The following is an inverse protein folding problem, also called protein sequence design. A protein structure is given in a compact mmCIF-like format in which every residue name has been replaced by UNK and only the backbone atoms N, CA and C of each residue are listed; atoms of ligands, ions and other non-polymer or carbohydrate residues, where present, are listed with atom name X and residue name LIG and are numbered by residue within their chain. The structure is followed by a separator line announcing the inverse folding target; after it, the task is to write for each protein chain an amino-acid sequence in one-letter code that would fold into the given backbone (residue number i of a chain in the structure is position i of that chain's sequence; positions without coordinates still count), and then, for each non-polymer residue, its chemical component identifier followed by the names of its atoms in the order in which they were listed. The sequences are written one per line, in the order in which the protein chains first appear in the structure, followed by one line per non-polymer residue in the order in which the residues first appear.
data_IF_918098406977
#
_entry.id   IF_918098406977
#
_cell.length_a   1.000
_cell.length_b   1.000
_cell.length_c   1.000
_cell.angle_alpha   90.00
_cell.angle_beta   90.00
_cell.angle_gamma   90.00
#
_symmetry.space_group_name_H-M   'P 1'
#
loop_
_entity.id
_entity.type
_entity.pdbx_description
1 polymer ?
#
# COMPACT_ATOMS: atom_id res chain seq x y z
N UNK A 1 3.53 -12.71 8.12
CA UNK A 1 4.73 -11.91 9.24
C UNK A 1 3.73 -10.57 9.32
N UNK A 2 3.29 -10.53 10.66
CA UNK A 2 2.29 -9.89 11.10
C UNK A 2 2.85 -9.03 12.02
N UNK A 3 4.22 -9.00 12.38
CA UNK A 3 5.05 -8.25 13.10
C UNK A 3 5.88 -7.22 11.97
N UNK A 4 6.41 -7.53 10.89
CA UNK A 4 6.30 -6.81 9.68
C UNK A 4 5.04 -5.95 9.11
N UNK A 5 4.55 -6.54 9.19
CA UNK A 5 2.65 -5.87 8.64
C UNK A 5 2.44 -4.68 9.87
N UNK A 6 2.19 -4.97 11.05
CA UNK A 6 2.20 -3.50 11.69
C UNK A 6 3.30 -2.69 12.06
N UNK A 7 4.14 -2.94 11.78
CA UNK A 7 5.35 -1.32 11.70
C UNK A 7 5.46 -0.83 10.33
N UNK A 8 5.22 -1.92 9.36
CA UNK A 8 4.56 -0.81 7.66
C UNK A 8 3.57 -0.31 7.80
N UNK A 9 2.76 -0.90 8.11
CA UNK A 9 1.02 -0.28 7.79
C UNK A 9 1.34 1.44 8.72
N UNK A 10 1.70 1.22 9.87
CA UNK A 10 1.46 2.84 10.43
C UNK A 10 2.89 3.70 10.32
N UNK A 11 4.26 3.21 9.49
CA UNK A 11 5.21 3.79 8.76
C UNK A 11 4.82 4.67 7.60
N UNK A 12 3.97 3.68 6.73
CA UNK A 12 3.63 4.35 5.08
C UNK A 12 2.39 4.90 5.31
N UNK A 13 1.86 4.73 6.61
CA UNK A 13 0.35 5.98 6.86
C UNK A 13 1.19 7.41 6.82
N UNK A 14 2.49 7.45 8.21
CA UNK A 14 3.03 8.40 8.59
C UNK A 14 3.66 8.90 6.88
N UNK A 15 4.21 8.56 6.22
CA UNK A 15 5.11 8.23 4.80
C UNK A 15 3.74 8.75 3.49
N UNK A 16 2.65 8.41 3.85
CA UNK A 16 1.24 9.02 2.82
C UNK A 16 0.90 10.37 3.04
N UNK A 17 1.49 10.97 4.24
CA UNK A 17 1.05 12.60 4.55
C UNK A 17 2.60 13.00 4.32
N UNK A 18 3.64 12.51 4.00
CA UNK A 18 4.65 13.36 3.61
C UNK A 18 5.64 13.37 4.90
N UNK A 19 4.97 12.48 5.70
CA UNK A 19 6.03 13.07 7.15
C UNK A 19 7.29 11.79 7.34
N UNK A 20 8.45 12.18 8.30
CA UNK A 20 9.43 11.56 8.61
C UNK A 20 8.90 10.46 9.60
N UNK A 21 8.56 9.26 9.75
CA UNK A 21 8.44 8.81 10.94
C UNK A 21 9.82 8.45 12.02
N UNK A 22 9.25 9.27 13.11
CA UNK A 22 10.41 8.70 14.41
C UNK A 22 10.15 7.45 15.36
N UNK A 23 8.97 7.52 15.78
CA UNK A 23 8.40 7.09 16.88
C UNK A 23 7.28 6.06 16.07
N UNK A 24 7.06 4.89 16.73
CA UNK A 24 6.22 4.04 17.34
C UNK A 24 6.01 3.82 18.72
N UNK A 25 4.29 3.43 18.91
CA UNK A 25 4.10 2.91 19.95
C UNK A 25 3.47 1.29 19.54
N UNK A 26 3.16 0.43 20.16
CA UNK A 26 2.48 -1.05 20.12
C UNK A 26 1.54 -1.56 21.20
N UNK A 27 0.78 -1.51 20.92
CA UNK A 27 0.09 -2.81 22.29
C UNK A 27 -0.34 -4.46 21.50
N UNK A 28 -0.37 -5.04 22.04
CA UNK A 28 -0.54 -6.67 22.20
C UNK A 28 -1.68 -7.08 22.68
N UNK A 29 -2.52 -7.87 22.09
CA UNK A 29 -3.58 -8.58 22.99
C UNK A 29 -3.28 -9.73 22.49
N UNK A 30 -3.09 -10.49 23.90
CA UNK A 30 -2.54 -12.17 23.46
C UNK A 30 -3.09 -12.83 24.33
N UNK A 31 -3.98 -13.82 23.57
CA UNK A 31 -4.58 -15.22 23.76
C UNK A 31 -3.91 -15.89 24.44
N UNK A 32 -4.42 -16.65 25.25
CA UNK A 32 -4.07 -17.45 26.54
C UNK A 32 -3.65 -18.86 25.64
N UNK A 33 -2.67 -18.88 25.90
CA UNK A 33 -1.92 -20.48 24.85
C UNK A 33 -0.87 -19.96 23.95
N UNK A 34 -0.96 -18.61 23.58
CA UNK A 34 0.22 -18.11 22.74
C UNK A 34 1.38 -18.75 23.42
N UNK A 35 2.07 -19.40 22.11
CA UNK A 35 3.92 -19.72 22.55
C UNK A 35 4.53 -18.84 22.78
N UNK A 36 5.17 -18.29 23.71
CA UNK A 36 6.65 -17.82 23.35
C UNK A 36 7.97 -17.47 22.87
N UNK A 37 7.63 -18.77 21.79
CA UNK A 37 8.61 -18.61 20.51
C UNK A 37 8.03 -17.92 19.58
N UNK A 38 6.66 -18.37 19.46
CA UNK A 38 5.72 -17.56 18.36
C UNK A 38 5.74 -15.99 18.45
N UNK A 39 5.76 -15.16 20.05
CA UNK A 39 5.65 -14.46 20.24
C UNK A 39 7.37 -13.57 19.91
N UNK A 40 8.14 -14.24 19.84
CA UNK A 40 9.77 -13.98 20.02
C UNK A 40 10.07 -13.66 18.55
N UNK A 41 9.17 -14.85 18.14
CA UNK A 41 9.77 -14.45 16.48
C UNK A 41 8.82 -13.17 16.13
N UNK A 42 7.75 -12.98 16.03
CA UNK A 42 6.76 -11.88 16.07
C UNK A 42 7.32 -10.31 16.05
N UNK A 43 7.93 -10.02 17.67
CA UNK A 43 9.21 -9.47 18.42
C UNK A 43 10.17 -8.79 17.67
N UNK A 44 11.00 -10.20 17.10
CA UNK A 44 12.23 -10.05 16.42
C UNK A 44 11.58 -9.46 14.87
N UNK A 45 10.83 -9.89 14.39
CA UNK A 45 10.03 -9.26 13.09
C UNK A 45 9.97 -7.85 13.08
N UNK A 46 9.37 -7.39 14.56
CA UNK A 46 8.94 -5.91 14.18
C UNK A 46 9.93 -5.16 14.57
N UNK A 47 11.21 -5.38 15.55
CA UNK A 47 12.75 -4.94 15.91
C UNK A 47 13.42 -4.71 14.22
N UNK A 48 13.38 -5.74 13.72
CA UNK A 48 14.00 -5.69 12.29
C UNK A 48 13.15 -4.96 11.30
N UNK A 49 12.38 -5.05 11.17
CA UNK A 49 11.59 -3.87 10.45
C UNK A 49 11.77 -1.99 10.77
N UNK A 50 11.39 -2.19 12.22
CA UNK A 50 11.77 -1.08 12.43
C UNK A 50 13.22 -0.65 12.29
N UNK A 51 14.11 -1.19 12.56
CA UNK A 51 15.52 -0.91 11.98
C UNK A 51 15.52 -0.69 11.02
N UNK A 52 14.57 -1.08 9.70
CA UNK A 52 15.17 -0.81 8.54
C UNK A 52 14.22 0.25 7.69
N UNK A 53 13.24 0.66 8.61
CA UNK A 53 11.87 1.73 8.35
C UNK A 53 13.25 3.19 9.43
N UNK A 54 14.33 2.51 10.04
CA UNK A 54 15.06 3.96 11.12
C UNK A 54 13.59 4.67 12.04
N UNK A 55 12.89 3.75 12.58
CA UNK A 55 11.84 4.26 13.60
C UNK A 55 12.23 3.46 14.89
N UNK A 56 11.80 4.44 15.91
CA UNK A 56 12.08 3.43 17.07
C UNK A 56 10.64 3.18 17.73
N UNK A 57 10.86 2.12 18.30
CA UNK A 57 9.24 1.87 19.00
C UNK A 57 9.81 2.09 20.66
N UNK A 58 8.82 3.27 20.78
CA UNK A 58 9.44 3.81 22.40
C UNK A 58 8.47 3.64 23.69
N UNK A 59 7.30 2.86 23.31
CA UNK A 59 6.46 2.20 24.38
C UNK A 59 5.76 1.23 23.51
N UNK A 60 5.18 0.20 24.85
CA UNK A 60 4.23 -0.75 24.33
C UNK A 60 3.59 -0.61 25.66
N UNK A 61 2.50 -1.61 25.29
CA UNK A 61 1.69 -2.27 26.45
C UNK A 61 1.16 -3.81 25.79
N UNK A 62 0.72 -4.40 27.17
CA UNK A 62 0.36 -5.91 26.88
C UNK A 62 -0.26 -6.35 27.91
N UNK A 63 -1.89 -6.73 27.29
CA UNK A 63 -3.23 -7.58 27.74
C UNK A 63 -3.22 -9.07 27.23
N UNK A 64 -3.03 -9.95 28.27
CA UNK A 64 -3.71 -11.12 28.22
C UNK A 64 -5.13 -11.26 28.68
N UNK A 65 -5.36 -12.02 27.27
CA UNK A 65 -6.75 -12.43 27.12
C UNK A 65 -7.48 -13.45 27.47
N UNK A 66 -8.47 -14.12 28.31
CA UNK A 66 -8.12 -15.60 28.11
C UNK A 66 -8.43 -16.62 26.62
N UNK A 67 -8.39 -18.30 26.82
CA UNK A 67 -8.47 -18.66 25.73
C UNK A 67 -9.74 -18.40 25.15
N UNK A 68 -10.20 -18.14 23.64
CA UNK A 68 -11.63 -17.77 22.98
C UNK A 68 -11.95 -16.43 23.35
N UNK A 69 -10.73 -15.65 23.55
CA UNK A 69 -11.58 -14.48 23.30
C UNK A 69 -10.73 -13.73 22.53
N UNK A 70 -9.75 -13.91 21.47
CA UNK A 70 -8.89 -13.66 20.80
C UNK A 70 -8.84 -14.87 19.90
N UNK A 71 -7.95 -14.07 18.61
CA UNK A 71 -7.42 -14.83 17.33
C UNK A 71 -5.75 -14.88 17.67
N UNK A 72 -5.83 -15.97 18.94
CA UNK A 72 -3.78 -15.72 19.12
C UNK A 72 -3.43 -14.41 19.42
N UNK A 73 -3.23 -13.22 19.02
CA UNK A 73 -2.42 -12.03 19.00
C UNK A 73 -3.34 -11.18 18.18
N UNK A 74 -3.58 -10.03 18.91
CA UNK A 74 -3.82 -8.52 17.96
C UNK A 74 -2.76 -7.31 18.49
N UNK A 75 -2.16 -6.67 17.00
CA UNK A 75 -1.24 -5.77 17.51
C UNK A 75 -1.88 -4.68 16.82
N UNK A 76 -1.41 -3.49 17.79
CA UNK A 76 -2.34 -2.60 16.95
C UNK A 76 -0.78 -1.42 17.37
N UNK A 77 -0.47 -0.51 16.26
CA UNK A 77 1.17 0.49 16.64
C UNK A 77 0.46 1.35 16.21
N UNK A 78 0.57 2.51 16.79
CA UNK A 78 0.62 4.19 16.79
C UNK A 78 1.78 4.70 16.24
N UNK A 79 2.33 5.97 15.44
CA UNK A 79 3.11 6.57 14.81
C UNK A 79 3.25 7.90 15.31
N UNK A 80 4.43 9.41 15.75
CA UNK A 80 4.39 10.32 15.42
C UNK A 80 5.48 10.59 14.19
N UNK A 81 5.60 11.46 13.50
CA UNK A 81 6.18 11.68 12.06
C UNK A 81 6.32 13.35 12.20
N UNK A 82 7.54 13.93 11.31
CA UNK A 82 7.44 15.22 11.44
C UNK A 82 7.43 15.53 9.75
N UNK A 83 6.88 16.30 9.71
CA UNK A 83 6.61 17.12 8.36
C UNK A 83 6.95 18.39 8.16
N UNK A 84 7.76 18.22 7.16
CA UNK A 84 8.40 19.34 6.89
C UNK A 84 7.72 20.71 6.16
N UNK A 85 8.14 21.80 6.46
CA UNK A 85 7.40 23.10 6.05
C UNK A 85 7.59 22.96 4.37
N UNK A 86 6.41 22.93 3.98
CA UNK A 86 6.24 23.32 2.64
C UNK A 86 5.65 22.01 1.98
N UNK A 87 5.43 21.22 2.56
CA UNK A 87 5.01 19.67 2.20
C UNK A 87 3.34 19.95 2.78
N UNK A 88 2.71 19.67 1.68
CA UNK A 88 1.16 19.76 1.25
C UNK A 88 0.43 17.98 1.34
N UNK A 89 0.70 17.27 1.48
CA UNK A 89 0.17 16.22 0.92
C UNK A 89 -1.10 16.01 1.42
N UNK A 90 -2.17 15.64 0.61
CA UNK A 90 -3.75 15.51 0.71
C UNK A 90 -4.52 14.50 -0.15
N UNK A 91 -5.79 13.20 -0.14
CA UNK A 91 -6.31 12.76 -0.78
C UNK A 91 -6.89 13.37 -1.64
N UNK A 92 -6.94 15.12 -0.98
CA UNK A 92 -8.11 16.03 -2.19
C UNK A 92 -6.98 17.29 -2.59
N UNK A 93 -5.82 16.79 -3.02
CA UNK A 93 -4.95 17.70 -3.35
C UNK A 93 -4.52 17.77 -4.91
N UNK A 94 -5.50 16.35 -5.74
CA UNK A 94 -4.80 16.38 -6.97
C UNK A 94 -5.69 17.12 -7.89
N UNK A 95 -5.18 17.72 -8.79
CA UNK A 95 -5.13 18.15 -9.86
C UNK A 95 -5.15 18.11 -11.32
N UNK A 96 -6.13 18.57 -11.98
CA UNK A 96 -6.51 18.31 -13.46
C UNK A 96 -4.84 18.46 -14.00
N UNK A 97 -4.26 17.20 -15.22
CA UNK A 97 -3.56 16.81 -16.04
C UNK A 97 -1.86 16.33 -14.59
N UNK A 98 -2.65 16.17 -13.39
CA UNK A 98 -1.53 15.30 -12.66
C UNK A 98 -0.77 13.63 -13.60
N UNK A 99 0.38 13.40 -13.16
CA UNK A 99 0.29 12.17 -13.26
C UNK A 99 0.03 10.96 -12.30
N UNK A 100 0.09 9.99 -12.54
CA UNK A 100 -0.70 8.87 -11.17
C UNK A 100 0.71 7.90 -11.66
N UNK A 101 1.78 7.49 -10.78
CA UNK A 101 2.71 6.71 -10.68
C UNK A 101 2.41 5.68 -9.71
N UNK A 102 2.30 4.37 -10.16
CA UNK A 102 2.16 3.26 -9.27
C UNK A 102 4.19 2.89 -8.74
N UNK A 103 4.31 3.02 -7.31
CA UNK A 103 5.62 2.24 -7.10
C UNK A 103 6.36 0.97 -7.44
N UNK A 104 5.17 0.01 -7.91
CA UNK A 104 6.02 -0.97 -8.34
C UNK A 104 4.56 -2.13 -8.97
N UNK A 105 4.30 -3.57 -8.94
CA UNK A 105 4.04 -4.47 -9.13
C UNK A 105 2.38 -4.50 -8.16
N UNK A 106 0.97 -4.57 -8.51
CA UNK A 106 0.39 -4.82 -7.75
C UNK A 106 -0.05 -6.16 -7.57
N UNK A 107 -1.19 -6.47 -6.35
CA UNK A 107 -1.75 -7.80 -5.85
C UNK A 107 -1.05 -9.06 -5.56
N UNK A 108 0.29 -8.58 -5.38
CA UNK A 108 1.16 -9.61 -4.87
C UNK A 108 1.42 -9.78 -3.49
N UNK A 109 0.58 -8.83 -2.30
CA UNK A 109 0.27 -9.43 -0.89
C UNK A 109 -1.05 -9.90 -0.89
N UNK A 110 -2.13 -9.73 -1.50
CA UNK A 110 -3.35 -10.22 -1.51
C UNK A 110 -2.93 -11.95 -1.68
N UNK A 111 -2.32 -12.00 -3.22
CA UNK A 111 -2.44 -13.42 -3.11
C UNK A 111 -1.54 -13.98 -2.91
N UNK A 112 -0.33 -13.94 -2.07
CA UNK A 112 0.81 -14.61 -1.26
C UNK A 112 -0.28 -14.90 -0.19
N UNK A 113 -0.89 -14.45 0.82
CA UNK A 113 -1.69 -14.51 1.64
C UNK A 113 -2.76 -15.49 1.25
N UNK A 114 -3.28 -15.08 0.41
CA UNK A 114 -4.86 -16.19 -0.54
C UNK A 114 -4.18 -17.63 -0.55
N UNK A 115 -3.02 -17.53 -1.68
CA UNK A 115 -2.22 -18.77 -2.05
C UNK A 115 -1.56 -19.70 -0.88
N UNK A 116 -1.34 -18.75 0.15
CA UNK A 116 -0.89 -19.95 1.78
C UNK A 116 -1.86 -20.34 2.19
N UNK A 117 -3.35 -19.37 2.77
CA UNK A 117 -4.61 -19.76 2.80
C UNK A 117 -5.12 -21.20 2.60
N UNK A 118 -5.16 -21.31 1.16
CA UNK A 118 -5.99 -21.49 0.69
C UNK A 118 -5.45 -23.34 0.27
N UNK A 119 -4.21 -23.36 0.97
CA UNK A 119 -3.04 -24.29 0.97
C UNK A 119 -2.64 -24.70 -1.12
N UNK A 120 -2.65 -23.31 -1.85
CA UNK A 120 -3.16 -23.66 -3.44
C UNK A 120 -1.11 -23.94 -3.80
N UNK A 121 -1.14 -25.71 -4.20
CA UNK A 121 0.11 -25.94 -4.43
C UNK A 121 0.30 -24.85 -6.26
N UNK A 122 1.28 -23.83 -5.93
CA UNK A 122 1.59 -22.93 -6.73
C UNK A 122 3.10 -23.49 -7.22
N UNK A 123 3.46 -23.93 -8.50
CA UNK A 123 4.72 -23.85 -8.73
C UNK A 123 5.59 -22.64 -9.10
N UNK A 124 5.10 -21.24 -8.59
CA UNK A 124 6.32 -20.42 -8.19
C UNK A 124 5.64 -19.42 -7.11
N UNK A 125 6.56 -19.52 -5.64
CA UNK A 125 6.62 -19.32 -4.73
C UNK A 125 6.21 -16.87 -4.53
N UNK A 126 5.05 -16.87 -4.82
CA UNK A 126 4.53 -16.01 -3.98
C UNK A 126 5.21 -15.33 -2.95
N UNK A 127 5.46 -14.01 -2.74
CA UNK A 127 5.82 -13.65 -1.87
C UNK A 127 4.95 -12.23 -1.49
N UNK A 128 5.01 -11.63 -0.30
CA UNK A 128 3.75 -10.64 -0.31
C UNK A 128 5.08 -9.10 -0.77
N UNK A 129 4.72 -8.00 -0.70
CA UNK A 129 5.33 -6.64 -1.37
C UNK A 129 5.38 -6.15 0.06
N UNK A 130 5.14 -6.20 1.72
CA UNK A 130 4.96 -5.58 2.62
C UNK A 130 6.37 -4.95 2.70
N UNK A 131 6.41 -3.92 2.84
CA UNK A 131 7.39 -2.89 2.58
C UNK A 131 7.38 -1.97 3.34
N UNK A 132 8.29 -1.13 4.10
CA UNK A 132 8.21 0.20 4.58
C UNK A 132 9.21 1.29 3.77
N UNK A 133 7.88 2.04 3.23
CA UNK A 133 8.41 2.88 1.96
C UNK A 133 8.59 4.40 2.69
N UNK A 134 8.72 4.75 3.68
CA UNK A 134 9.20 5.97 4.17
C UNK A 134 10.39 6.29 3.64
N UNK A 135 11.22 5.32 3.11
CA UNK A 135 12.66 5.89 2.85
C UNK A 135 12.73 6.56 1.38
N UNK A 136 11.88 5.69 0.17
CA UNK A 136 11.62 6.14 -0.74
C UNK A 136 10.77 7.70 -0.88
N UNK A 137 9.84 7.59 -0.40
CA UNK A 137 8.99 9.02 -0.63
C UNK A 137 9.75 9.90 0.47
N UNK A 138 11.09 10.01 1.18
CA UNK A 138 11.85 11.35 1.43
C UNK A 138 12.53 11.35 0.22
N UNK A 139 12.75 10.37 -0.47
CA UNK A 139 14.11 10.63 -1.41
C UNK A 139 12.88 10.97 -2.64
N UNK A 140 11.59 11.17 -2.97
CA UNK A 140 10.77 11.96 -3.49
C UNK A 140 10.34 13.18 -3.71
N UNK A 141 10.49 13.25 -1.83
CA UNK A 141 10.07 15.32 -1.23
C UNK A 141 11.83 15.80 -1.74
N UNK A 142 12.58 15.00 -1.46
CA UNK A 142 14.35 15.70 -1.63
C UNK A 142 14.24 16.50 -2.99
N UNK A 143 13.85 15.89 -4.12
CA UNK A 143 13.49 15.98 -5.44
C UNK A 143 12.06 17.17 -6.30
N UNK A 144 11.08 16.80 -5.53
CA UNK A 144 10.33 17.97 -5.57
C UNK A 144 9.08 17.96 -4.56
N UNK A 145 9.01 19.13 -4.62
CA UNK A 145 7.54 19.34 -3.50
C UNK A 145 6.16 19.32 -4.25
N UNK A 146 6.54 19.40 -5.35
CA UNK A 146 4.63 19.35 -6.76
C UNK A 146 4.31 17.46 -6.91
N UNK A 147 4.21 16.99 -5.65
CA UNK A 147 3.63 16.03 -5.47
C UNK A 147 2.52 16.13 -3.93
N UNK A 148 1.76 16.18 -4.85
CA UNK A 148 -0.22 16.36 -4.65
C UNK A 148 -0.88 15.68 -3.98
N UNK A 149 -0.79 14.20 -4.27
CA UNK A 149 -1.18 13.07 -3.58
C UNK A 149 -0.25 11.80 -3.15
N UNK A 150 -0.11 11.56 -1.78
CA UNK A 150 0.18 10.05 -1.79
C UNK A 150 -0.60 9.41 -1.18
N UNK A 151 -0.95 8.17 -1.64
CA UNK A 151 -1.65 6.65 -0.79
C UNK A 151 -1.50 5.07 -1.34
N UNK A 152 -1.29 4.45 0.08
CA UNK A 152 -1.07 3.02 -0.19
C UNK A 152 -2.29 2.10 -0.27
N UNK A 153 -2.11 1.59 -1.76
CA UNK A 153 -3.41 0.62 -2.45
C UNK A 153 -3.61 -0.37 -1.38
N UNK A 154 -3.92 -0.71 -0.20
CA UNK A 154 -3.99 -1.30 0.57
C UNK A 154 -5.78 -2.27 1.11
N UNK A 155 -6.57 -2.03 1.44
CA UNK A 155 -7.62 -2.33 1.40
C UNK A 155 -8.69 -2.14 -0.09
N UNK A 156 -9.23 -2.69 -0.95
CA UNK A 156 -9.99 -2.43 -2.15
C UNK A 156 -8.81 -2.18 -2.97
N UNK A 157 -7.48 -2.38 -2.85
CA UNK A 157 -6.19 -1.99 -4.09
C UNK A 157 -6.15 -0.86 -4.27
N UNK A 158 -5.67 -0.64 -5.86
CA UNK A 158 -5.82 0.24 -6.52
C UNK A 158 -7.00 0.76 -6.85
N UNK A 159 -7.81 0.07 -7.06
CA UNK A 159 -9.23 0.89 -7.61
C UNK A 159 -9.80 1.31 -6.72
N UNK A 160 -10.08 0.72 -5.31
CA UNK A 160 -10.56 1.73 -4.26
C UNK A 160 -10.36 3.05 -3.64
N UNK A 161 -8.59 2.43 -3.87
CA UNK A 161 -7.76 4.37 -3.28
C UNK A 161 -8.19 5.26 -4.40
N UNK A 162 -7.85 4.65 -5.49
CA UNK A 162 -7.96 5.96 -6.63
C UNK A 162 -9.41 6.29 -6.61
N UNK A 163 -10.72 5.57 -6.37
CA UNK A 163 -11.65 6.61 -6.57
C UNK A 163 -12.29 7.73 -5.03
N UNK A 164 -11.38 7.20 -3.86
CA UNK A 164 -11.08 7.67 -2.61
C UNK A 164 -10.88 9.05 -3.31
N UNK A 165 -9.74 9.25 -4.05
CA UNK A 165 -8.99 10.14 -4.05
C UNK A 165 -9.51 10.69 -5.37
N UNK A 166 -10.41 10.25 -6.36
CA UNK A 166 -11.20 10.70 -7.22
C UNK A 166 -12.70 11.80 -6.34
N UNK A 167 -13.10 10.82 -6.00
CA UNK A 167 -14.03 11.57 -4.90
C UNK A 167 -13.66 12.69 -3.85
N UNK A 168 -12.66 13.16 -3.35
CA UNK A 168 -12.19 13.52 -2.31
C UNK A 168 -11.76 14.75 -3.01
N UNK A 169 -10.80 14.72 -3.80
CA UNK A 169 -10.75 16.34 -4.87
C UNK A 169 -11.51 16.43 -6.29
N UNK A 170 -12.66 15.96 -6.30
CA UNK A 170 -13.66 16.31 -7.73
C UNK A 170 -13.25 16.69 -8.54
N UNK A 171 -12.34 14.83 -8.85
CA UNK A 171 -11.86 15.31 -10.13
C UNK A 171 -11.86 13.56 -11.00
N UNK A 172 -11.43 13.51 -12.33
CA UNK A 172 -11.72 12.32 -13.11
C UNK A 172 -10.61 11.55 -12.75
N UNK A 173 -10.10 10.20 -13.13
CA UNK A 173 -8.87 9.68 -13.45
C UNK A 173 -9.27 8.81 -14.82
N UNK A 174 -8.02 8.76 -15.22
CA UNK A 174 -7.77 7.85 -16.31
C UNK A 174 -6.98 6.95 -16.71
N UNK A 175 -7.14 6.06 -16.45
CA UNK A 175 -5.91 5.14 -16.17
C UNK A 175 -5.77 3.99 -17.83
N UNK A 176 -4.31 3.41 -18.00
CA UNK A 176 -3.84 2.56 -18.95
C UNK A 176 -3.81 1.49 -18.67
N UNK A 177 -4.46 0.62 -19.21
CA UNK A 177 -4.48 -1.05 -17.92
C UNK A 177 -3.21 -1.87 -18.61
N UNK A 178 -2.54 -1.35 -19.72
CA UNK A 178 -1.46 -1.72 -20.09
C UNK A 178 -0.06 -1.26 -19.29
N UNK A 179 -0.41 0.01 -19.14
CA UNK A 179 0.95 0.59 -18.25
C UNK A 179 0.86 0.07 -16.83
N UNK A 180 -0.79 -0.59 -16.14
CA UNK A 180 -0.20 -1.07 -14.89
C UNK A 180 0.33 -2.72 -14.55
N UNK A 181 1.85 -1.94 -13.45
CA UNK A 181 2.55 -3.62 -13.37
C UNK A 181 1.44 -4.67 -13.09
N UNK A 182 1.66 -5.77 -13.16
CA UNK A 182 0.76 -6.99 -12.84
C UNK A 182 2.14 -8.37 -12.98
N UNK A 183 2.65 -8.93 -11.82
CA UNK A 183 3.23 -10.02 -12.14
C UNK A 183 2.43 -11.53 -12.72
N UNK A 184 3.37 -12.02 -13.87
CA UNK A 184 2.80 -13.15 -14.40
C UNK A 184 1.38 -14.09 -14.01
N UNK A 185 2.23 -14.36 -11.85
CA UNK A 185 1.89 -15.28 -11.37
C UNK A 185 0.39 -14.79 -10.45
N UNK A 186 0.62 -13.52 -10.47
CA UNK A 186 -0.55 -12.29 -9.54
C UNK A 186 -1.88 -12.46 -10.92
N UNK A 187 -1.44 -12.69 -12.19
CA UNK A 187 -2.32 -12.42 -12.97
C UNK A 187 -3.07 -14.00 -13.25
N UNK A 188 -2.27 -15.42 -13.12
CA UNK A 188 -2.66 -16.33 -13.38
C UNK A 188 -3.24 -16.47 -11.99
N UNK A 189 -3.58 -16.23 -10.95
CA UNK A 189 -4.13 -16.63 -9.62
C UNK A 189 -5.26 -15.89 -9.56
N UNK A 190 -4.99 -14.70 -10.37
CA UNK A 190 -6.45 -13.32 -10.12
C UNK A 190 -7.50 -14.66 -11.53
N UNK A 191 -6.91 -14.74 -12.33
CA UNK A 191 -7.97 -15.52 -13.42
C UNK A 191 -8.18 -16.61 -13.19
N UNK A 192 -7.61 -17.70 -12.53
CA UNK A 192 -8.27 -19.12 -11.79
C UNK A 192 -9.17 -18.92 -11.22
N UNK A 193 -9.05 -17.83 -9.62
CA UNK A 193 -10.18 -17.61 -9.38
C UNK A 193 -10.98 -16.32 -9.14
N UNK A 194 -11.10 -16.03 -10.53
CA UNK A 194 -12.11 -15.25 -10.84
C UNK A 194 -11.91 -13.53 -10.13
N UNK A 195 -10.62 -13.30 -9.74
CA UNK A 195 -10.31 -12.01 -8.78
C UNK A 195 -10.12 -10.98 -9.82
N UNK A 196 -9.99 -9.66 -9.99
CA UNK A 196 -9.70 -8.69 -10.62
C UNK A 196 -8.51 -8.27 -9.77
N UNK A 197 -7.31 -8.24 -9.98
CA UNK A 197 -5.68 -7.21 -9.24
C UNK A 197 -5.84 -6.21 -8.97
N UNK A 198 -7.10 -5.53 -9.71
CA UNK A 198 -6.91 -4.05 -9.06
C UNK A 198 -7.73 -3.73 -7.82
N UNK A 199 -8.13 -4.78 -7.35
CA UNK A 199 -8.99 -4.78 -6.34
C UNK A 199 -8.55 -5.28 -5.05
N UNK A 200 -6.93 -6.14 -5.29
CA UNK A 200 -6.45 -7.10 -4.51
C UNK A 200 -5.26 -6.13 -3.43
N UNK A 201 -5.74 -6.14 -2.33
CA UNK A 201 -4.47 -5.73 -1.41
C UNK A 201 -3.41 -5.61 -2.03
N UNK A 202 -2.34 -4.34 -0.86
CA UNK A 202 -0.88 -4.62 -1.14
C UNK A 202 -0.47 -3.47 0.13
N UNK A 203 0.79 -4.44 0.48
CA UNK A 203 1.12 -3.75 1.87
C UNK A 203 2.80 -3.24 1.57
N UNK A 204 3.60 -3.01 0.26
CA UNK A 204 4.39 -2.58 0.10
C UNK A 204 4.21 -1.34 -1.00
N UNK A 205 3.21 -0.87 -1.77
CA UNK A 205 3.20 0.20 -2.75
C UNK A 205 2.64 1.16 -2.25
N UNK A 206 2.90 2.42 -3.20
CA UNK A 206 2.14 3.61 -2.94
C UNK A 206 2.09 3.94 -4.32
N UNK A 207 0.85 5.19 -4.37
CA UNK A 207 0.42 5.59 -5.43
C UNK A 207 0.99 6.95 -5.78
N UNK A 208 1.47 7.82 -6.24
CA UNK A 208 1.99 9.21 -6.32
C UNK A 208 1.47 10.16 -7.02
N UNK A 209 0.61 10.97 -7.08
CA UNK A 209 -0.29 11.93 -8.04
C UNK A 209 0.66 13.45 -7.75
N UNK A 210 1.50 13.66 -9.02
CA UNK A 210 2.19 14.23 -9.21
C UNK A 210 2.10 15.65 -10.29
N UNK A 211 2.59 16.76 -10.53
CA UNK A 211 2.55 17.64 -11.77
C UNK A 211 3.50 17.04 -12.48
N UNK A 212 2.77 17.10 -13.76
CA UNK A 212 3.51 16.70 -15.34
C UNK A 212 5.23 17.43 -14.99
N UNK A 213 5.46 18.24 -14.93
CA UNK A 213 6.89 18.90 -15.20
C UNK A 213 7.56 17.84 -14.11
N UNK A 214 7.28 17.70 -13.18
CA UNK A 214 8.02 16.47 -12.13
C UNK A 214 8.06 14.77 -12.46
N UNK A 215 7.40 14.83 -13.06
CA UNK A 215 6.63 13.15 -13.13
C UNK A 215 7.54 12.34 -13.56
N UNK A 216 8.16 12.52 -14.46
CA UNK A 216 10.10 11.78 -15.19
C UNK A 216 11.21 11.73 -13.78
N UNK A 217 11.38 12.84 -13.15
CA UNK A 217 12.13 12.77 -12.11
C UNK A 217 11.52 12.35 -11.06
N UNK A 218 10.70 12.08 -10.46
CA UNK A 218 10.00 11.56 -9.35
C UNK A 218 10.13 9.89 -9.91
N UNK A 219 9.31 9.01 -10.97
CA UNK A 219 9.94 8.18 -11.27
C UNK A 219 11.31 7.68 -11.37
N UNK A 220 11.97 8.16 -12.28
CA UNK A 220 13.64 8.04 -12.11
C UNK A 220 14.07 7.77 -10.27
N UNK A 221 13.05 8.72 -9.30
CA UNK A 221 14.17 8.10 -8.27
C UNK A 221 13.28 7.16 -7.25
N UNK A 222 12.43 7.12 -7.93
CA UNK A 222 11.51 5.52 -7.67
C UNK A 222 12.18 4.39 -7.50
N UNK A 223 12.58 4.20 -9.41
CA UNK A 223 13.62 3.25 -9.85
C UNK A 223 14.77 3.20 -9.21
N UNK A 224 15.29 3.27 -8.56
CA UNK A 224 16.55 3.85 -7.81
C UNK A 224 16.24 3.13 -6.54
N UNK A 225 15.50 2.96 -6.37
CA UNK A 225 14.83 2.44 -4.64
C UNK A 225 14.33 0.99 -4.97
N UNK A 226 14.77 0.27 -3.70
CA UNK A 226 14.85 -1.00 -3.80
C UNK A 226 13.21 -1.91 -4.05
N UNK A 227 12.19 -0.60 -3.74
CA UNK A 227 10.61 -1.04 -3.62
C UNK A 227 10.59 -0.44 -4.70
N UNK A 228 10.77 0.47 -5.55
CA UNK A 228 10.74 1.20 -6.72
C UNK A 228 10.97 0.80 -7.85
N UNK A 229 11.75 -0.68 -8.08
CA UNK A 229 12.00 -0.99 -9.24
C UNK A 229 11.04 -0.79 -10.49
N UNK A 230 10.16 -1.22 -10.15
CA UNK A 230 8.96 -1.36 -11.10
C UNK A 230 7.98 -0.33 -11.45
N UNK A 231 8.34 0.78 -10.90
CA UNK A 231 7.65 2.03 -10.96
C UNK A 231 6.81 2.78 -11.99
N UNK A 232 5.94 2.76 -12.46
CA UNK A 232 5.13 3.10 -14.09
C UNK A 232 4.18 4.50 -13.47
N UNK A 233 4.07 4.96 -14.46
CA UNK A 233 2.87 5.94 -14.88
C UNK A 233 2.22 5.61 -15.21
N UNK A 234 0.74 5.33 -15.10
CA UNK A 234 -0.15 4.39 -14.88
C UNK A 234 -1.70 5.24 -15.38
N UNK A 235 -1.53 6.90 -15.10
CA UNK A 235 -3.04 7.41 -15.95
C UNK A 235 -2.65 9.25 -15.62
N UNK A 236 -3.66 9.58 -15.64
CA UNK A 236 -3.63 10.61 -15.73
C UNK A 236 -4.97 11.08 -14.93
N UNK A 237 -4.86 12.54 -14.25
CA UNK A 237 -6.06 13.40 -13.69
C UNK A 237 -6.20 13.70 -14.96
N UNK A 238 -7.92 13.58 -15.09
CA UNK A 238 -8.78 14.41 -15.78
C UNK A 238 -9.79 15.48 -15.47
N UNK A 239 -10.74 16.17 -15.96
CA UNK A 239 -11.51 17.09 -15.60
C UNK A 239 -12.94 16.22 -15.38
N UNK A 240 -12.97 15.23 -16.49
CA UNK A 240 -14.17 14.60 -16.42
C UNK A 240 -14.24 13.21 -16.97
N UNK A 241 -15.06 12.22 -16.40
CA UNK A 241 -16.66 12.40 -15.38
C UNK A 241 -15.75 12.52 -14.34
N UNK A 242 -16.13 13.79 -13.24
CA UNK A 242 -15.83 14.00 -12.40
C UNK A 242 -16.12 12.65 -11.39
N UNK A 243 -15.18 12.31 -10.14
CA UNK A 243 -15.86 11.70 -9.13
C UNK A 243 -15.52 9.98 -9.81
N UNK A 244 -14.88 9.94 -10.96
CA UNK A 244 -14.97 8.75 -11.80
C UNK A 244 -13.62 8.24 -11.89
N UNK A 245 -13.44 6.43 -11.86
CA UNK A 245 -12.06 6.09 -12.79
C UNK A 245 -12.23 5.56 -13.67
N UNK A 246 -11.87 5.84 -14.63
CA UNK A 246 -12.23 5.19 -16.05
C UNK A 246 -10.63 4.09 -16.36
N UNK A 247 -10.74 3.08 -16.94
CA UNK A 247 -9.63 2.19 -17.68
C UNK A 247 -9.57 2.26 -18.74
N UNK A 248 -9.12 2.29 -19.41
CA UNK A 248 -8.74 2.31 -21.02
C UNK A 248 -8.34 0.78 -20.94
N UNK A 249 -8.79 0.06 -21.63
CA UNK A 249 -8.34 -1.74 -21.80
C UNK A 249 -7.47 -1.71 -22.53
N UNK A 250 -6.73 -2.93 -22.84
CA UNK A 250 -5.70 -3.17 -23.74
C UNK A 250 -6.61 -3.85 -25.44
N UNK A 251 -7.61 -3.84 -24.93
CA UNK A 251 -8.64 -4.39 -26.38
C UNK A 251 -9.28 -2.81 -27.09
N UNK A 252 -8.96 -1.56 -26.33
CA UNK A 252 -9.03 -0.36 -26.86
C UNK A 252 -10.82 0.08 -26.32
N UNK A 253 -10.98 -0.44 -25.38
CA UNK A 253 -12.46 -0.29 -24.74
C UNK A 253 -12.27 0.62 -23.77
N UNK A 254 -13.11 1.12 -22.65
CA UNK A 254 -13.20 1.99 -21.45
C UNK A 254 -14.22 1.38 -20.77
N UNK A 255 -13.86 0.93 -19.40
CA UNK A 255 -14.61 0.69 -18.30
C UNK A 255 -14.50 1.35 -17.06
N UNK A 256 -15.50 1.56 -15.97
CA UNK A 256 -15.43 2.67 -14.97
C UNK A 256 -14.88 1.23 -14.43
N UNK A 257 -13.84 1.74 -13.18
CA UNK A 257 -13.65 1.31 -12.06
C UNK A 257 -14.42 1.89 -10.99
N UNK A 258 -15.56 0.90 -10.16
CA UNK A 258 -15.73 1.25 -8.70
C UNK A 258 -15.49 0.49 -7.94
N UNK A 259 -16.07 1.30 -6.72
CA UNK A 259 -15.48 1.22 -5.62
C UNK A 259 -15.87 -0.86 -5.23
N UNK A 260 -14.72 -0.69 -4.42
CA UNK A 260 -14.93 -2.35 -4.38
C UNK A 260 -16.53 -2.52 -3.34
N UNK A 261 -17.28 -3.42 -4.06
CA UNK A 261 -18.74 -3.71 -2.99
C UNK A 261 -18.50 -4.99 -2.63
N UNK A 262 -18.44 -4.90 -1.64
CA UNK A 262 -18.59 -6.43 -0.59
C UNK A 262 -16.64 -6.71 -0.26
N UNK A 263 -16.83 -8.02 0.61
CA UNK A 263 -15.41 -8.38 0.53
C UNK A 263 -15.36 -9.18 -0.32
N UNK A 264 -14.04 -9.32 -1.17
CA UNK A 264 -13.86 -10.24 -2.36
C UNK A 264 -12.49 -10.75 -1.59
N UNK A 265 -11.98 -11.17 -0.38
CA UNK A 265 -10.97 -11.68 -0.11
C UNK A 265 -11.63 -11.61 1.45
N UNK A 266 -11.04 -12.61 2.19
CA UNK A 266 -10.66 -12.79 3.65
C UNK A 266 -10.17 -11.82 4.53
N UNK A 267 -10.90 -10.79 4.94
CA UNK A 267 -9.71 -9.83 6.01
C UNK A 267 -8.07 -10.65 5.87
N UNK A 268 -7.45 -9.76 5.98
CA UNK A 268 -5.86 -10.47 5.44
C UNK A 268 -5.08 -9.55 6.22
N UNK A 269 -5.28 -8.53 7.10
CA UNK A 269 -4.56 -7.62 7.44
C UNK A 269 -5.51 -6.96 8.92
#
# INVERSE_FOLDING_TARGET
DIGKLAVCGTVNDLAMVGAKPQYLTVAFILEEGLSFAEFEKILKSMQSTARAAKVQIVAGDTKVVNRGNADKIFITTSGIGVIRKGIEISGSNAKIGDKIILSGTIGDHGMAILAQREDLALKTRLESDCAPLNAMVQKMLKVSKDIHVLRDPTRGGLATTLNEIALSSNIGISLTETAIPIKKAVRGICELLGFDPLYVANEGKLIAIVKPSVADKIIAVMRKHKYGKNAAIIGEVVDKPKKTVLLKTFIGGTRILDMLAGEQLPRIC
#
